data_IF_391086225529
#
_entry.id   IF_391086225529
#
_cell.length_a   1.000
_cell.length_b   1.000
_cell.length_c   1.000
_cell.angle_alpha   90.00
_cell.angle_beta   90.00
_cell.angle_gamma   90.00
#
_symmetry.space_group_name_H-M   'P 1'
#
loop_
_entity.id
_entity.type
_entity.pdbx_description
1 polymer ?
#
# COMPACT_ATOMS: atom_id res chain seq x y z
N UNK A 1 -14.08 -10.78 -4.96
CA UNK A 1 -12.79 -11.63 -6.42
C UNK A 1 -12.52 -9.96 -6.46
N UNK A 2 -11.18 -9.89 -6.90
CA UNK A 2 -10.08 -8.73 -6.38
C UNK A 2 -8.94 -9.08 -7.67
N UNK A 3 -8.36 -8.06 -7.84
CA UNK A 3 -7.57 -8.38 -8.55
C UNK A 3 -6.13 -8.95 -8.57
N UNK A 4 -5.71 -9.83 -8.69
CA UNK A 4 -4.63 -11.03 -8.67
C UNK A 4 -3.68 -10.62 -8.32
N UNK A 5 -2.28 -10.84 -8.05
CA UNK A 5 -1.06 -10.45 -8.07
C UNK A 5 0.10 -11.52 -8.30
N UNK A 6 0.92 -11.34 -9.03
CA UNK A 6 2.04 -12.36 -9.11
C UNK A 6 3.30 -11.24 -9.26
N UNK A 7 4.27 -12.66 -8.42
CA UNK A 7 5.41 -11.49 -7.52
C UNK A 7 6.79 -12.30 -8.86
N UNK A 8 7.07 -12.24 -9.78
CA UNK A 8 8.09 -12.57 -10.54
C UNK A 8 9.51 -12.33 -10.10
N UNK A 9 10.85 -12.86 -9.54
CA UNK A 9 11.73 -12.77 -9.41
C UNK A 9 12.45 -13.82 -9.79
N UNK A 10 14.31 -13.08 -9.91
CA UNK A 10 15.19 -14.18 -9.87
C UNK A 10 15.20 -15.17 -8.77
N UNK A 11 14.87 -14.74 -7.51
CA UNK A 11 14.84 -15.54 -6.29
C UNK A 11 13.26 -16.39 -5.91
N UNK A 12 13.34 -17.50 -5.99
CA UNK A 12 12.41 -18.27 -5.24
C UNK A 12 11.80 -17.48 -3.59
N UNK A 13 12.97 -17.24 -3.26
CA UNK A 13 12.93 -16.61 -1.83
C UNK A 13 12.89 -15.43 -1.56
N UNK A 14 12.70 -14.42 -2.42
CA UNK A 14 12.32 -13.16 -2.62
C UNK A 14 10.59 -13.24 -2.97
N UNK A 15 10.33 -13.72 -3.89
CA UNK A 15 9.35 -13.73 -4.46
C UNK A 15 8.16 -14.63 -3.22
N UNK A 16 8.39 -15.54 -2.30
CA UNK A 16 7.94 -16.36 -1.81
C UNK A 16 7.59 -15.68 -0.28
N UNK A 17 8.68 -14.88 -0.13
CA UNK A 17 8.72 -14.11 1.13
C UNK A 17 7.89 -12.82 0.91
N UNK A 18 7.70 -12.30 -0.19
CA UNK A 18 7.40 -11.32 -0.38
C UNK A 18 5.42 -11.59 -0.62
N UNK A 19 5.33 -12.75 -1.13
CA UNK A 19 3.64 -13.18 -0.98
C UNK A 19 3.00 -13.44 0.53
N UNK A 20 4.48 -13.59 1.32
CA UNK A 20 3.94 -14.00 3.39
C UNK A 20 3.97 -12.86 3.38
N UNK A 21 4.70 -11.84 3.58
CA UNK A 21 4.87 -10.09 3.90
C UNK A 21 3.38 -9.52 3.35
N UNK A 22 3.19 -9.64 2.17
CA UNK A 22 2.18 -8.79 1.45
C UNK A 22 0.59 -9.37 2.28
N UNK A 23 0.70 -10.93 2.32
CA UNK A 23 -0.51 -11.81 3.32
C UNK A 23 -0.77 -11.38 4.55
N UNK A 24 0.15 -10.60 5.07
CA UNK A 24 -0.51 -10.37 6.30
C UNK A 24 -1.20 -9.17 6.49
N UNK A 25 -1.12 -8.18 5.23
CA UNK A 25 -1.91 -7.40 5.24
C UNK A 25 -2.98 -7.43 3.94
N UNK A 26 -3.07 -8.40 2.65
CA UNK A 26 -3.93 -8.42 2.33
C UNK A 26 -4.38 -10.51 1.88
N UNK A 27 -5.04 -10.63 3.19
CA UNK A 27 -4.92 -12.22 3.19
C UNK A 27 -6.24 -12.69 2.08
N UNK A 28 -7.17 -11.63 1.48
CA UNK A 28 -8.12 -12.35 0.89
C UNK A 28 -7.69 -12.15 -0.72
N UNK A 29 -6.27 -12.06 -0.66
CA UNK A 29 -6.11 -11.47 -2.42
C UNK A 29 -5.42 -12.80 -2.88
N UNK A 30 -5.47 -13.07 -3.99
CA UNK A 30 -4.51 -14.34 -4.96
C UNK A 30 -3.24 -13.97 -4.72
N UNK A 31 -2.25 -14.02 -4.22
CA UNK A 31 -0.65 -13.50 -3.88
C UNK A 31 0.03 -14.96 -4.66
N UNK A 32 0.70 -14.58 -5.53
CA UNK A 32 0.89 -16.08 -6.34
C UNK A 32 2.84 -15.64 -6.73
N UNK A 33 3.67 -16.18 -6.57
CA UNK A 33 5.03 -16.19 -6.01
C UNK A 33 5.48 -17.36 -7.67
N UNK A 34 6.31 -16.18 -8.57
CA UNK A 34 7.02 -16.91 -9.99
C UNK A 34 8.24 -16.38 -9.58
N UNK A 35 9.45 -17.32 -8.49
CA UNK A 35 10.39 -16.96 -8.15
C UNK A 35 11.49 -18.02 -8.57
N UNK A 36 12.16 -18.15 -9.53
CA UNK A 36 13.00 -18.96 -9.56
C UNK A 36 13.08 -19.72 -10.64
N UNK A 37 14.12 -20.53 -11.42
CA UNK A 37 14.09 -21.29 -12.37
C UNK A 37 13.45 -22.45 -12.39
N UNK A 38 13.19 -23.35 -13.30
CA UNK A 38 12.65 -24.72 -12.99
C UNK A 38 13.10 -25.44 -11.86
N UNK A 39 14.36 -25.51 -11.44
CA UNK A 39 14.59 -26.16 -10.60
C UNK A 39 15.39 -25.72 -9.13
N UNK A 40 14.74 -24.59 -9.15
CA UNK A 40 14.72 -23.39 -8.05
C UNK A 40 15.76 -22.50 -7.35
N UNK A 41 16.78 -22.85 -8.43
CA UNK A 41 17.80 -22.22 -8.86
C UNK A 41 17.83 -20.08 -8.82
N UNK A 42 19.04 -19.69 -9.12
CA UNK A 42 18.60 -18.33 -9.20
C UNK A 42 18.38 -17.81 -11.21
N UNK A 43 17.29 -17.22 -10.98
CA UNK A 43 16.90 -17.24 -12.76
C UNK A 43 15.28 -16.96 -12.86
N UNK A 44 14.97 -16.86 -13.82
CA UNK A 44 13.09 -17.03 -14.24
C UNK A 44 12.93 -17.95 -14.59
N UNK A 45 12.04 -18.66 -14.42
CA UNK A 45 10.99 -19.68 -15.48
C UNK A 45 9.91 -18.99 -15.91
N UNK A 46 10.05 -19.29 -17.36
CA UNK A 46 8.53 -19.05 -18.26
C UNK A 46 7.31 -19.47 -17.73
N UNK A 47 7.30 -21.01 -17.58
CA UNK A 47 6.34 -22.10 -16.90
C UNK A 47 5.81 -21.66 -15.64
N UNK A 48 6.85 -21.14 -14.71
CA UNK A 48 6.36 -20.90 -13.03
C UNK A 48 5.27 -19.17 -13.35
N UNK A 49 5.67 -18.07 -14.23
CA UNK A 49 5.13 -17.41 -14.66
C UNK A 49 3.71 -17.82 -15.26
N UNK A 50 3.60 -18.84 -15.87
CA UNK A 50 2.27 -18.60 -16.88
C UNK A 50 1.29 -19.56 -15.87
N UNK A 51 1.84 -20.70 -14.92
CA UNK A 51 1.32 -21.33 -13.75
C UNK A 51 0.93 -19.75 -12.77
N UNK A 52 1.60 -19.15 -12.71
CA UNK A 52 1.30 -18.35 -11.80
C UNK A 52 0.18 -17.09 -12.37
N UNK A 53 0.31 -16.68 -13.37
CA UNK A 53 -0.81 -16.08 -14.48
C UNK A 53 -2.55 -16.58 -13.99
N UNK A 54 -2.57 -18.21 -14.13
CA UNK A 54 -3.74 -19.13 -14.39
C UNK A 54 -3.90 -19.22 -12.78
N UNK A 55 -3.07 -19.19 -11.70
CA UNK A 55 -3.42 -19.38 -10.64
C UNK A 55 -4.21 -18.19 -9.91
N UNK A 56 -3.33 -16.61 -10.14
CA UNK A 56 -3.69 -15.15 -9.86
C UNK A 56 -5.28 -14.84 -10.51
N UNK A 57 -5.42 -15.52 -11.67
CA UNK A 57 -6.71 -14.26 -12.58
C UNK A 57 -7.83 -15.73 -12.09
N UNK A 58 -8.72 -14.25 -11.32
CA UNK A 58 -10.50 -14.26 -10.76
C UNK A 58 -11.08 -14.01 -11.77
N UNK A 59 -10.68 -13.54 -12.67
CA UNK A 59 -11.74 -12.70 -13.36
C UNK A 59 -11.45 -10.73 -13.25
N UNK A 60 -10.98 -10.35 -12.65
CA UNK A 60 -11.17 -9.03 -12.27
C UNK A 60 -9.44 -8.57 -12.77
N UNK A 61 -8.97 -9.19 -13.08
CA UNK A 61 -7.54 -8.77 -13.85
C UNK A 61 -6.40 -9.28 -12.94
N UNK A 62 -4.78 -9.45 -13.68
CA UNK A 62 -3.86 -9.67 -12.85
C UNK A 62 -2.69 -8.57 -13.27
N UNK A 63 -2.15 -8.66 -11.91
CA UNK A 63 -0.84 -7.38 -12.09
C UNK A 63 0.33 -8.22 -11.46
N UNK A 64 1.27 -7.69 -12.24
CA UNK A 64 2.72 -8.87 -12.22
C UNK A 64 3.76 -7.31 -11.88
N UNK A 65 4.46 -7.57 -11.02
CA UNK A 65 5.74 -6.80 -10.79
C UNK A 65 6.65 -7.65 -10.71
N UNK A 66 8.02 -7.34 -11.09
CA UNK A 66 9.26 -7.85 -11.25
C UNK A 66 10.15 -7.36 -10.40
N UNK A 67 11.88 -7.94 -10.31
CA UNK A 67 12.52 -7.62 -9.94
C UNK A 67 13.24 -6.84 -10.83
N UNK A 68 14.23 -7.37 -11.68
CA UNK A 68 14.91 -6.80 -12.85
C UNK A 68 14.53 -7.45 -14.08
N UNK A 69 15.34 -6.17 -15.07
CA UNK A 69 15.05 -6.38 -16.49
C UNK A 69 14.53 -7.85 -17.44
N UNK A 70 15.38 -8.89 -16.91
CA UNK A 70 15.33 -10.04 -17.78
C UNK A 70 14.26 -10.96 -16.58
N UNK A 71 13.43 -10.58 -15.54
CA UNK A 71 12.16 -10.84 -15.13
C UNK A 71 11.02 -10.26 -16.00
N UNK A 72 10.96 -9.00 -16.45
CA UNK A 72 10.43 -8.55 -16.80
C UNK A 72 10.18 -9.10 -18.91
N UNK A 73 11.22 -8.89 -19.21
CA UNK A 73 11.29 -10.39 -20.34
C UNK A 73 10.76 -11.58 -19.97
N UNK A 74 11.05 -12.31 -19.20
CA UNK A 74 10.22 -13.62 -19.30
C UNK A 74 8.39 -13.23 -19.21
N UNK A 75 8.12 -12.78 -18.31
CA UNK A 75 7.07 -12.43 -17.88
C UNK A 75 6.01 -11.72 -19.50
N UNK A 76 6.62 -10.85 -20.41
CA UNK A 76 6.61 -10.56 -21.34
C UNK A 76 6.68 -11.30 -22.33
N UNK A 77 7.31 -12.23 -22.93
CA UNK A 77 6.78 -13.72 -22.74
C UNK A 77 5.81 -13.82 -23.08
N UNK A 78 5.78 -14.59 -21.54
CA UNK A 78 3.82 -15.07 -21.00
C UNK A 78 2.77 -14.28 -21.27
N UNK A 79 3.36 -13.70 -21.61
CA UNK A 79 1.91 -12.49 -22.24
C UNK A 79 1.83 -12.58 -23.25
N UNK A 80 2.92 -12.92 -23.81
CA UNK A 80 2.55 -13.60 -25.80
C UNK A 80 2.10 -14.62 -26.09
N UNK A 81 1.71 -15.34 -25.04
CA UNK A 81 1.13 -16.64 -25.02
C UNK A 81 -0.43 -16.52 -24.50
N UNK A 82 -0.56 -15.69 -23.94
CA UNK A 82 -2.08 -15.28 -23.68
C UNK A 82 -3.23 -15.00 -24.51
N UNK A 83 -4.25 -15.16 -24.52
CA UNK A 83 -5.30 -14.68 -25.65
C UNK A 83 -5.43 -13.39 -25.45
N UNK A 84 -6.09 -12.59 -26.25
CA UNK A 84 -6.83 -11.14 -26.69
C UNK A 84 -7.27 -10.79 -25.33
N UNK A 85 -8.14 -11.52 -24.76
CA UNK A 85 -8.88 -11.22 -23.36
C UNK A 85 -7.94 -11.35 -22.49
N UNK A 86 -7.98 -12.40 -22.12
CA UNK A 86 -6.40 -12.53 -20.85
C UNK A 86 -5.42 -11.11 -21.38
N UNK A 87 -4.84 -10.95 -22.61
CA UNK A 87 -3.77 -10.24 -22.43
C UNK A 87 -4.51 -8.51 -21.79
N UNK A 88 -5.92 -8.26 -22.34
CA UNK A 88 -6.25 -6.97 -21.70
C UNK A 88 -6.50 -7.02 -20.34
N UNK A 89 -6.30 -8.19 -19.69
CA UNK A 89 -6.72 -8.23 -17.90
C UNK A 89 -5.25 -8.22 -17.09
N UNK A 90 -4.84 -7.99 -18.12
CA UNK A 90 -2.90 -8.71 -17.30
C UNK A 90 -1.62 -7.46 -17.39
N UNK A 91 -1.46 -7.00 -16.31
CA UNK A 91 -0.57 -6.03 -16.73
C UNK A 91 1.10 -6.17 -15.87
N UNK A 92 1.84 -5.79 -16.60
CA UNK A 92 2.94 -5.61 -16.17
C UNK A 92 3.52 -4.09 -15.61
N UNK A 93 3.52 -4.19 -14.20
CA UNK A 93 3.58 -2.82 -13.48
C UNK A 93 4.90 -2.48 -13.11
N UNK A 94 5.79 -1.45 -13.44
CA UNK A 94 7.10 -0.90 -13.65
C UNK A 94 6.98 -0.49 -12.48
N UNK A 95 7.38 -0.75 -11.01
CA UNK A 95 7.18 -0.53 -9.82
C UNK A 95 8.35 -1.12 -8.90
N UNK A 96 9.15 -1.08 -7.78
CA UNK A 96 9.61 -1.17 -6.57
C UNK A 96 9.33 -2.28 -6.39
N UNK A 97 10.05 -3.76 -6.57
CA UNK A 97 9.09 -5.43 -6.12
C UNK A 97 8.34 -5.37 -4.97
N UNK A 98 9.23 -5.23 -4.05
CA UNK A 98 8.36 -5.28 -2.62
C UNK A 98 7.54 -4.07 -2.69
N UNK A 99 7.79 -2.60 -2.67
CA UNK A 99 6.93 -1.67 -1.71
C UNK A 99 5.90 -1.52 -2.81
N UNK A 100 6.36 -1.85 -4.58
CA UNK A 100 5.00 -1.36 -4.70
C UNK A 100 4.43 -2.58 -4.68
N UNK A 101 4.85 -3.61 -4.83
CA UNK A 101 3.97 -5.45 -4.63
C UNK A 101 3.37 -5.39 -3.57
N UNK A 102 3.48 -4.60 -2.15
CA UNK A 102 2.95 -4.32 -0.92
C UNK A 102 1.40 -3.67 -1.08
N UNK A 103 2.22 -2.25 -1.56
CA UNK A 103 0.64 -1.54 -1.40
C UNK A 103 -0.58 -1.99 -2.41
N UNK A 104 -0.10 -2.79 -3.84
CA UNK A 104 -0.57 -3.12 -5.01
C UNK A 104 -1.30 -4.33 -3.92
N UNK A 105 -0.69 -4.88 -3.20
CA UNK A 105 -1.70 -6.00 -2.69
C UNK A 105 -2.84 -5.21 -1.68
N UNK A 106 -2.47 -4.16 -0.50
CA UNK A 106 -3.37 -3.39 0.55
C UNK A 106 -4.67 -2.74 -1.01
N UNK A 107 -4.26 -2.78 -2.02
CA UNK A 107 -5.55 -1.64 -3.19
C UNK A 107 -6.30 -2.86 -3.21
N UNK A 108 -5.73 -4.02 -3.66
CA UNK A 108 -6.15 -5.32 -4.25
C UNK A 108 -7.12 -5.81 -2.96
N UNK A 109 -6.81 -5.77 -2.10
CA UNK A 109 -7.79 -5.94 -0.69
C UNK A 109 -8.75 -5.38 -0.13
N UNK A 110 -8.72 -3.89 -0.82
CA UNK A 110 -9.78 -2.62 -0.36
C UNK A 110 -10.45 -2.50 -1.59
N UNK A 111 -10.40 -3.24 -2.52
CA UNK A 111 -11.53 -3.76 -3.21
C UNK A 111 -10.81 -3.16 -5.10
N UNK A 112 -9.74 -2.04 -5.04
CA UNK A 112 -9.26 -1.30 -6.08
C UNK A 112 -9.50 -2.15 -7.28
N UNK A 113 -10.15 -1.73 -8.20
CA UNK A 113 -9.82 -2.38 -9.77
C UNK A 113 -8.22 -1.95 -10.29
N UNK A 114 -8.27 -2.52 -11.56
CA UNK A 114 -6.98 -3.10 -11.89
C UNK A 114 -6.00 -1.47 -12.19
N UNK A 115 -6.84 -0.34 -12.51
CA UNK A 115 -6.13 0.84 -12.47
C UNK A 115 -5.79 1.27 -10.98
N UNK A 116 -6.63 1.32 -10.22
CA UNK A 116 -6.50 1.94 -8.82
C UNK A 116 -5.19 1.01 -8.38
N UNK A 117 -4.76 -0.23 -8.52
CA UNK A 117 -4.22 -1.49 -7.70
C UNK A 117 -2.43 -1.29 -8.29
N UNK A 118 -2.39 -0.72 -10.05
CA UNK A 118 -1.04 -0.09 -10.76
C UNK A 118 -1.08 1.02 -10.10
N UNK A 119 -1.90 2.45 -10.38
CA UNK A 119 -1.98 3.85 -9.20
C UNK A 119 -0.95 3.33 -8.17
N UNK A 120 -1.20 2.82 -7.21
CA UNK A 120 -1.05 2.07 -5.64
C UNK A 120 0.30 1.16 -6.02
N UNK A 121 0.81 0.30 -6.82
CA UNK A 121 2.02 0.09 -6.32
C UNK A 121 3.01 1.19 -7.51
N UNK A 122 2.99 2.19 -8.43
CA UNK A 122 3.51 3.25 -9.09
C UNK A 122 3.96 4.00 -7.80
N UNK A 123 2.63 4.53 -7.21
CA UNK A 123 3.13 5.17 -6.19
C UNK A 123 4.17 5.19 -4.94
N UNK A 124 4.79 4.27 -5.01
CA UNK A 124 6.34 3.53 -4.12
C UNK A 124 7.23 4.09 -4.52
N UNK A 125 7.62 4.21 -6.14
CA UNK A 125 8.37 5.37 -6.88
C UNK A 125 8.52 6.22 -5.98
N UNK A 126 7.71 7.43 -6.02
CA UNK A 126 7.47 8.46 -5.53
C UNK A 126 7.80 9.12 -3.89
N UNK A 127 7.66 7.96 -3.02
CA UNK A 127 7.86 7.60 -1.79
C UNK A 127 9.12 7.59 -1.64
N UNK A 128 9.48 6.78 -2.25
CA UNK A 128 11.52 6.82 -2.26
C UNK A 128 12.49 7.67 -2.79
N UNK A 129 11.52 8.40 -3.97
CA UNK A 129 12.31 9.42 -4.38
C UNK A 129 12.23 10.28 -3.56
N UNK A 130 10.94 10.60 -2.94
CA UNK A 130 11.19 11.77 -1.58
C UNK A 130 11.89 11.60 -0.67
N UNK A 131 11.81 10.58 -0.08
CA UNK A 131 12.84 10.01 1.14
C UNK A 131 14.61 10.30 0.56
N UNK A 132 14.53 9.88 -0.76
CA UNK A 132 16.13 10.46 -0.67
C UNK A 132 16.65 11.54 -0.90
N UNK A 133 16.02 12.75 -1.10
CA UNK A 133 16.28 14.34 -0.80
C UNK A 133 16.75 14.53 0.05
N UNK A 134 18.45 15.05 -0.24
CA UNK A 134 19.22 14.90 0.73
C UNK A 134 18.74 16.51 1.72
N UNK A 135 17.66 16.95 1.25
CA UNK A 135 17.53 18.26 2.45
C UNK A 135 16.69 18.06 3.73
N UNK A 136 16.93 17.00 4.68
CA UNK A 136 16.56 16.87 6.04
C UNK A 136 17.13 17.30 6.64
N UNK A 137 17.14 18.39 6.86
CA UNK A 137 17.72 19.00 7.99
C UNK A 137 17.39 18.89 9.33
N UNK A 138 18.00 18.44 9.92
CA UNK A 138 17.74 17.24 11.37
C UNK A 138 17.34 18.75 12.29
N UNK A 139 17.39 19.65 12.09
CA UNK A 139 17.34 20.58 13.37
C UNK A 139 15.76 20.96 13.22
N UNK A 140 14.85 20.83 12.75
CA UNK A 140 13.64 21.04 12.55
C UNK A 140 12.95 20.33 13.52
N UNK A 141 13.14 19.46 14.21
CA UNK A 141 12.55 18.80 15.68
C UNK A 141 12.35 19.18 16.88
N UNK A 142 13.11 20.72 17.03
CA UNK A 142 13.12 21.47 18.07
C UNK A 142 12.39 22.53 18.58
N UNK A 143 10.90 22.56 18.39
CA UNK A 143 9.85 23.62 18.59
C UNK A 143 8.47 22.90 18.53
N UNK A 144 8.31 22.28 19.22
CA UNK A 144 6.40 22.67 19.59
C UNK A 144 6.17 21.64 20.78
N UNK A 145 6.82 22.50 21.95
CA UNK A 145 5.87 21.91 23.23
C UNK A 145 4.95 23.03 23.35
N UNK A 146 3.83 21.96 24.14
CA UNK A 146 2.89 23.05 23.76
C UNK A 146 2.46 23.89 25.19
N UNK A 147 1.28 24.76 24.94
CA UNK A 147 0.28 24.42 26.24
C UNK A 147 -1.02 23.96 26.01
N UNK A 148 -1.57 23.41 27.13
CA UNK A 148 -2.58 22.31 26.86
C UNK A 148 -3.94 23.67 27.05
N UNK A 149 -5.24 23.55 27.28
CA UNK A 149 -6.43 23.72 27.34
C UNK A 149 -6.80 24.48 25.75
N UNK A 150 -7.63 24.46 25.41
CA UNK A 150 -9.10 24.86 25.02
C UNK A 150 -9.59 24.55 23.77
N UNK A 151 -11.29 23.92 24.27
CA UNK A 151 -11.86 23.84 22.46
C UNK A 151 -11.77 24.76 21.86
N UNK A 152 -11.35 24.56 20.72
CA UNK A 152 -11.85 25.43 19.71
C UNK A 152 -11.84 24.76 18.22
N UNK A 153 -12.98 24.62 18.47
CA UNK A 153 -13.70 24.30 16.58
C UNK A 153 -13.33 25.41 15.93
N UNK A 154 -11.73 25.28 15.16
CA UNK A 154 -11.84 26.54 14.16
C UNK A 154 -12.03 25.58 12.70
N UNK A 155 -13.39 25.90 12.57
CA UNK A 155 -13.91 25.66 11.07
C UNK A 155 -13.81 26.60 10.26
N UNK A 156 -13.18 26.23 9.31
CA UNK A 156 -12.21 26.61 8.05
C UNK A 156 -13.40 26.29 7.47
N UNK A 157 -14.19 27.27 6.72
CA UNK A 157 -15.98 27.17 6.32
C UNK A 157 -15.93 25.59 5.04
N UNK A 158 -16.26 24.35 6.08
CA UNK A 158 -16.67 23.36 5.24
C UNK A 158 -16.10 22.08 5.75
N UNK A 159 -14.38 22.54 6.37
CA UNK A 159 -13.19 21.08 6.46
C UNK A 159 -13.83 20.27 8.24
N UNK A 160 -13.31 19.68 8.28
CA UNK A 160 -13.59 19.05 9.84
C UNK A 160 -11.98 18.10 9.79
N UNK A 161 -10.90 18.25 10.95
CA UNK A 161 -10.16 17.78 11.68
C UNK A 161 -10.27 17.29 12.53
N UNK A 162 -9.41 16.34 13.16
CA UNK A 162 -9.10 15.61 14.69
C UNK A 162 -8.11 15.36 14.89
N UNK A 163 -7.03 15.69 16.18
CA UNK A 163 -5.45 15.93 16.15
C UNK A 163 -5.71 14.26 16.86
N UNK A 164 -5.37 13.61 17.08
CA UNK A 164 -5.08 11.87 17.64
C UNK A 164 -3.46 11.49 18.01
N UNK A 165 -3.01 10.90 19.49
CA UNK A 165 -2.04 10.50 19.97
C UNK A 165 -2.04 9.31 19.26
N UNK A 166 -0.61 8.98 18.86
CA UNK A 166 -0.24 7.52 18.11
C UNK A 166 0.29 6.86 19.80
N UNK A 167 -0.75 5.95 20.07
CA UNK A 167 -0.28 4.70 21.77
C UNK A 167 0.51 3.64 20.72
N UNK A 168 0.22 3.05 19.84
CA UNK A 168 1.07 2.19 19.61
C UNK A 168 2.71 1.72 19.39
N UNK A 169 3.02 0.65 20.60
CA UNK A 169 4.45 1.10 20.71
C UNK A 169 5.65 1.02 19.25
N UNK A 170 5.10 0.37 18.29
CA UNK A 170 5.79 0.18 17.33
C UNK A 170 5.62 1.27 15.84
N UNK A 171 4.25 2.33 16.47
CA UNK A 171 3.67 3.37 15.79
C UNK A 171 2.95 2.96 14.30
N UNK A 172 2.45 3.58 13.90
CA UNK A 172 1.30 3.38 12.82
C UNK A 172 2.47 2.63 11.76
N UNK A 173 2.95 1.24 11.57
CA UNK A 173 3.83 0.70 11.06
C UNK A 173 2.75 0.00 9.97
N UNK A 174 3.69 -1.08 8.80
CA UNK A 174 2.93 -1.67 7.94
C UNK A 174 1.75 -2.68 8.43
N UNK A 175 0.98 -3.13 9.53
CA UNK A 175 -0.01 -3.96 9.92
C UNK A 175 -1.19 -2.75 10.36
N UNK A 176 -1.08 -1.79 11.09
CA UNK A 176 -1.69 -0.87 11.93
C UNK A 176 -2.51 -0.09 10.86
N UNK A 177 -1.26 0.76 9.46
CA UNK A 177 -0.87 1.46 8.55
C UNK A 177 -2.32 0.67 7.59
N UNK A 178 -2.15 -0.74 7.62
CA UNK A 178 -2.89 -1.27 6.28
C UNK A 178 -4.32 -1.15 6.87
N UNK A 179 -4.39 -1.66 8.51
CA UNK A 179 -5.53 -1.78 8.60
C UNK A 179 -6.54 -0.39 8.72
N UNK A 180 -5.96 1.02 9.27
CA UNK A 180 -6.13 2.17 8.75
C UNK A 180 -6.28 2.51 7.13
N UNK A 181 -5.82 2.36 6.65
CA UNK A 181 -5.95 2.21 4.97
C UNK A 181 -7.53 1.29 4.47
N UNK A 182 -7.43 0.17 5.06
CA UNK A 182 -8.76 -0.58 5.01
C UNK A 182 -10.19 0.12 5.30
N UNK A 183 -9.73 0.95 6.56
CA UNK A 183 -11.33 1.58 7.06
C UNK A 183 -11.17 3.00 5.91
N UNK A 184 -10.01 3.54 6.05
CA UNK A 184 -10.12 4.56 4.79
C UNK A 184 -10.77 4.46 3.89
N UNK A 185 -10.59 2.97 2.99
CA UNK A 185 -11.62 2.91 2.02
C UNK A 185 -12.47 2.20 1.88
N UNK A 186 -13.29 2.61 2.97
CA UNK A 186 -14.53 2.27 3.15
C UNK A 186 -15.62 3.72 3.09
N UNK A 187 -14.83 4.71 3.17
CA UNK A 187 -15.79 6.19 3.14
C UNK A 187 -15.48 6.53 1.54
N UNK A 188 -16.29 7.56 0.77
CA UNK A 188 -16.21 7.84 -0.28
C UNK A 188 -15.61 9.06 -0.38
N UNK A 189 -15.69 9.78 1.08
CA UNK A 189 -14.65 11.33 0.90
C UNK A 189 -13.29 10.67 1.02
N UNK A 190 -12.78 12.52 0.35
CA UNK A 190 -11.02 12.36 0.73
C UNK A 190 -11.16 12.24 2.38
N UNK A 191 -10.03 12.15 2.97
CA UNK A 191 -9.62 11.99 3.87
C UNK A 191 -8.07 11.83 4.04
N UNK A 192 -7.71 12.68 4.81
CA UNK A 192 -6.05 12.79 4.78
C UNK A 192 -5.35 12.70 6.07
N UNK A 193 -4.16 12.48 6.21
CA UNK A 193 -3.27 12.15 7.87
C UNK A 193 -1.95 13.00 7.58
N UNK A 194 -1.71 14.10 8.43
CA UNK A 194 -0.71 15.18 8.24
C UNK A 194 -1.01 15.85 6.96
N UNK A 195 -2.21 15.85 6.37
CA UNK A 195 -2.16 16.33 4.26
C UNK A 195 -1.50 15.18 2.93
N UNK A 196 -1.15 13.89 3.91
CA UNK A 196 -1.19 12.86 2.80
C UNK A 196 -2.57 11.80 2.76
N UNK A 197 -2.72 11.26 1.56
CA UNK A 197 -4.05 10.62 1.81
C UNK A 197 -3.72 9.28 2.47
N UNK A 198 -5.44 9.03 3.32
CA UNK A 198 -5.47 8.15 4.10
C UNK A 198 -5.55 6.99 3.47
N UNK A 199 -6.07 7.05 2.41
CA UNK A 199 -5.69 5.54 1.18
C UNK A 199 -4.71 4.81 0.34
N UNK A 200 -3.43 5.63 1.29
CA UNK A 200 -2.25 5.07 0.58
C UNK A 200 -1.42 5.01 1.92
N UNK A 201 -1.37 3.53 1.65
CA UNK A 201 -0.35 2.86 2.84
C UNK A 201 0.85 3.59 2.68
N UNK A 202 1.78 3.50 1.64
CA UNK A 202 3.07 4.25 2.00
C UNK A 202 3.43 5.34 2.01
N UNK A 203 2.62 6.13 1.49
CA UNK A 203 2.35 7.97 2.28
C UNK A 203 2.37 8.35 3.54
N UNK A 204 1.21 6.98 4.52
CA UNK A 204 0.87 6.84 5.48
C UNK A 204 2.16 6.14 6.46
N UNK A 205 2.71 5.47 5.64
CA UNK A 205 4.23 4.72 6.57
C UNK A 205 5.61 5.68 6.59
N UNK A 206 5.05 6.33 5.19
CA UNK A 206 6.52 7.13 5.16
C UNK A 206 6.38 8.88 6.29
N UNK A 207 5.43 8.70 7.02
CA UNK A 207 5.23 9.95 7.94
C UNK A 207 5.88 9.90 9.07
N UNK A 208 6.32 8.33 9.39
CA UNK A 208 6.97 7.91 10.89
C UNK A 208 6.51 8.24 11.73
N UNK A 209 4.99 8.04 11.84
CA UNK A 209 4.63 8.23 13.14
C UNK A 209 4.59 7.22 14.21
N UNK A 210 5.43 7.82 14.78
CA UNK A 210 6.13 7.13 15.94
C UNK A 210 5.17 7.17 17.55
N UNK A 211 5.20 6.77 18.58
CA UNK A 211 4.74 6.79 19.70
C UNK A 211 4.31 8.18 20.56
N UNK A 212 3.53 8.33 20.66
CA UNK A 212 3.15 9.73 21.31
C UNK A 212 3.67 11.09 20.05
N UNK A 213 4.03 10.64 19.06
CA UNK A 213 3.52 11.72 18.02
C UNK A 213 2.03 11.87 17.68
N UNK A 214 1.81 12.81 17.58
CA UNK A 214 0.32 13.63 17.00
C UNK A 214 -0.12 13.45 15.29
N UNK A 215 -0.68 12.87 15.30
CA UNK A 215 -1.53 12.90 14.15
C UNK A 215 -2.44 13.89 13.38
N UNK A 216 -2.57 14.34 12.35
CA UNK A 216 -3.91 15.25 12.29
C UNK A 216 -4.76 14.48 11.26
N UNK A 217 -6.09 14.33 11.50
CA UNK A 217 -6.89 13.77 10.51
C UNK A 217 -8.17 14.45 10.26
N UNK A 218 -8.17 14.96 8.49
CA UNK A 218 -8.76 15.73 8.12
C UNK A 218 -9.33 15.40 6.94
N UNK A 219 -10.50 16.02 6.08
CA UNK A 219 -11.19 16.36 5.31
C UNK A 219 -11.66 17.95 4.82
N UNK A 220 -11.78 17.61 3.78
CA UNK A 220 -12.82 19.42 3.00
C UNK A 220 -13.84 19.41 3.01
N UNK A 221 -13.99 17.96 2.97
CA UNK A 221 -15.80 17.95 2.23
C UNK A 221 -16.60 17.73 3.30
N UNK A 222 -17.78 18.66 3.90
CA UNK A 222 -18.58 18.53 4.92
C UNK A 222 -18.92 17.24 5.67
N UNK A 223 -18.81 16.09 3.93
CA UNK A 223 -19.80 15.20 4.56
C UNK A 223 -18.69 14.23 5.45
N UNK A 224 -17.42 14.60 5.33
CA UNK A 224 -16.20 13.27 5.52
C UNK A 224 -16.76 13.30 6.80
N UNK A 225 -16.86 14.08 8.17
CA UNK A 225 -17.12 13.97 9.51
C UNK A 225 -17.15 12.52 10.10
N UNK A 226 -17.73 11.77 9.82
CA UNK A 226 -17.84 10.53 9.93
C UNK A 226 -16.49 9.54 9.77
N UNK A 227 -15.70 9.84 8.82
CA UNK A 227 -14.78 8.90 8.32
C UNK A 227 -13.14 9.59 8.75
N UNK A 228 -13.31 10.89 9.40
CA UNK A 228 -12.59 11.62 9.98
C UNK A 228 -12.50 11.04 11.82
N UNK A 229 -13.66 11.05 12.28
CA UNK A 229 -14.08 10.37 13.46
C UNK A 229 -13.77 8.78 13.54
N UNK A 230 -14.41 7.85 12.57
CA UNK A 230 -13.88 6.72 12.91
C UNK A 230 -12.30 6.29 12.88
N UNK A 231 -11.60 7.07 11.30
CA UNK A 231 -10.08 7.42 11.83
C UNK A 231 -9.47 7.53 13.33
N UNK A 232 -9.93 8.57 13.24
CA UNK A 232 -9.27 8.77 14.73
C UNK A 232 -9.73 7.87 15.52
N UNK A 233 -10.74 7.38 16.19
CA UNK A 233 -11.05 6.28 16.61
C UNK A 233 -10.47 5.23 16.82
N UNK A 234 -9.89 4.82 15.55
CA UNK A 234 -8.93 3.44 15.27
C UNK A 234 -7.82 3.88 15.63
N UNK A 235 -7.30 5.26 15.57
CA UNK A 235 -5.73 5.10 16.10
C UNK A 235 -5.96 5.43 17.78
N UNK A 236 -7.20 5.90 18.22
CA UNK A 236 -7.14 5.97 19.54
C UNK A 236 -7.19 4.75 20.65
N UNK A 237 -7.86 3.61 19.52
CA UNK A 237 -8.49 2.26 20.06
C UNK A 237 -7.06 1.45 20.10
N UNK A 238 -5.78 1.91 19.13
CA UNK A 238 -4.40 1.23 19.03
C UNK A 238 -4.36 0.30 18.68
N UNK A 239 -5.38 0.19 17.31
CA UNK A 239 -5.29 -0.98 16.74
C UNK A 239 -5.79 -2.71 16.93
N UNK A 240 -6.26 -2.37 18.44
CA UNK A 240 -6.05 -4.01 19.03
C UNK A 240 -4.48 -4.53 19.66
N UNK A 241 -3.97 -3.56 19.43
CA UNK A 241 -2.35 -3.78 19.81
C UNK A 241 -1.95 -3.32 20.93
N UNK A 242 -2.58 -2.37 21.49
CA UNK A 242 -2.03 -1.50 22.54
C UNK A 242 -2.03 -1.76 23.73
#
# INVERSE_FOLDING_TARGET
>A
MSVGLVFVSHSALIASGLVQLAGQMAPNVSLVPAGGTDDDGIGTSFDKVTRALAQADSGDGVVILCDLGSAILTAETALDFLDDAQRTSVRIIDAPLVEGGVAAAVAAQTGADLDGVEAAARSAVDVFVASSSPTRNRDADRESAAPAGLTDETATEGGYSRSVTIINRDGLHARPAADFVKLASTFDTPVTVNGRDAKSLLAIMALGLQKGKVAEIATADPRGRDAVDALADLVESGFGEA
#
